data_IF_524918380396
#
_entry.id   IF_524918380396
#
_cell.length_a   1.000
_cell.length_b   1.000
_cell.length_c   1.000
_cell.angle_alpha   90.00
_cell.angle_beta   90.00
_cell.angle_gamma   90.00
#
_symmetry.space_group_name_H-M   'P 1'
#
loop_
_entity.id
_entity.type
_entity.pdbx_description
1 polymer ?
#
# COMPACT_ATOMS: atom_id res chain seq x y z
N UNK A 1 -3.10 -0.79 -22.86
CA UNK A 1 -1.56 -0.73 -23.53
C UNK A 1 -1.72 -0.89 -25.18
N UNK A 2 -2.93 -1.71 -25.36
CA UNK A 2 -3.17 -1.85 -27.26
C UNK A 2 -3.39 -0.29 -27.86
N UNK A 3 -4.56 0.58 -27.26
CA UNK A 3 -4.99 1.90 -27.21
C UNK A 3 -4.00 2.68 -27.73
N UNK A 4 -2.89 2.53 -26.65
CA UNK A 4 -1.70 3.86 -27.14
C UNK A 4 -0.76 3.80 -28.53
N UNK A 5 -0.88 2.48 -28.71
CA UNK A 5 -0.10 2.33 -29.68
C UNK A 5 -0.89 2.79 -31.19
N UNK A 6 -1.85 3.00 -30.89
CA UNK A 6 -3.14 3.43 -32.10
C UNK A 6 -2.63 4.93 -32.61
N UNK A 7 -2.40 5.88 -31.51
CA UNK A 7 -2.23 7.35 -32.18
C UNK A 7 -1.02 7.91 -32.53
N UNK A 8 -0.03 7.49 -32.60
CA UNK A 8 1.49 8.12 -32.91
C UNK A 8 2.37 7.47 -33.29
N UNK A 9 1.97 6.47 -34.58
CA UNK A 9 3.00 5.68 -35.30
C UNK A 9 3.01 6.30 -36.85
N UNK A 10 2.19 7.42 -37.20
CA UNK A 10 2.37 7.81 -38.40
C UNK A 10 2.15 9.40 -38.55
N UNK A 11 3.30 9.78 -38.63
CA UNK A 11 3.70 10.96 -39.14
C UNK A 11 4.38 11.07 -40.30
N UNK A 12 3.60 11.20 -41.16
CA UNK A 12 3.80 11.43 -42.44
C UNK A 12 4.57 13.13 -43.27
N UNK A 13 5.75 13.74 -42.73
CA UNK A 13 6.53 14.43 -43.26
C UNK A 13 6.97 14.44 -44.83
N UNK A 14 5.69 14.62 -45.39
CA UNK A 14 5.93 15.48 -46.82
C UNK A 14 4.69 15.62 -47.58
N UNK A 15 3.87 16.02 -47.61
CA UNK A 15 3.11 16.98 -49.04
C UNK A 15 2.78 18.43 -48.11
N UNK A 16 3.11 19.19 -49.33
CA UNK A 16 3.38 20.32 -49.57
C UNK A 16 1.96 21.32 -50.12
N UNK A 17 0.84 21.21 -49.43
CA UNK A 17 -0.25 21.67 -49.18
C UNK A 17 -1.24 21.65 -47.94
N UNK A 18 -1.23 23.05 -47.22
CA UNK A 18 -1.91 22.63 -45.90
C UNK A 18 -3.46 22.54 -46.07
N UNK A 19 -4.89 22.83 -47.30
CA UNK A 19 -5.24 22.00 -46.82
C UNK A 19 -6.07 20.76 -46.71
N UNK A 20 -5.33 20.23 -47.97
CA UNK A 20 -5.18 18.82 -48.47
C UNK A 20 -4.80 17.72 -46.99
N UNK A 21 -4.34 18.04 -46.32
CA UNK A 21 -3.70 17.25 -45.26
C UNK A 21 -4.52 16.49 -44.00
N UNK A 22 -5.73 18.06 -43.79
CA UNK A 22 -6.85 17.18 -42.84
C UNK A 22 -7.46 16.39 -43.31
N UNK A 23 -7.93 16.10 -44.95
CA UNK A 23 -8.81 15.08 -45.36
C UNK A 23 -8.10 13.67 -45.24
N UNK A 24 -6.78 13.70 -45.85
CA UNK A 24 -6.22 12.35 -46.29
C UNK A 24 -5.52 11.82 -44.86
N UNK A 25 -5.62 12.61 -43.72
CA UNK A 25 -5.38 11.72 -42.33
C UNK A 25 -6.10 11.22 -41.63
N UNK A 26 -7.74 11.75 -42.07
CA UNK A 26 -9.00 11.37 -41.34
C UNK A 26 -9.33 9.98 -42.38
N UNK A 27 -9.53 10.22 -43.46
CA UNK A 27 -9.82 9.18 -44.20
C UNK A 27 -8.30 7.98 -44.40
N UNK A 28 -7.67 7.82 -43.73
CA UNK A 28 -6.32 7.23 -44.21
C UNK A 28 -6.05 6.32 -43.19
N UNK A 29 -6.30 7.14 -41.79
CA UNK A 29 -5.77 6.64 -40.30
C UNK A 29 -6.79 5.19 -40.47
N UNK A 30 -8.05 4.65 -40.45
CA UNK A 30 -8.53 3.69 -40.40
C UNK A 30 -8.02 2.63 -41.51
N UNK A 31 -7.67 3.08 -43.24
CA UNK A 31 -7.02 2.07 -44.03
C UNK A 31 -5.42 1.77 -43.74
N UNK A 32 -4.90 2.17 -42.79
CA UNK A 32 -3.40 2.23 -42.57
C UNK A 32 -3.20 1.27 -41.30
N UNK A 33 -4.75 1.32 -40.60
CA UNK A 33 -4.32 0.66 -39.10
C UNK A 33 -3.99 -1.27 -39.31
N UNK A 34 -4.78 -1.62 -40.41
CA UNK A 34 -4.39 -3.26 -40.54
C UNK A 34 -3.39 -3.45 -41.23
N UNK A 35 -2.76 -2.26 -41.77
CA UNK A 35 -1.84 -2.99 -42.40
C UNK A 35 -0.34 -2.99 -41.65
N UNK A 36 -0.53 -1.63 -40.60
CA UNK A 36 0.59 -1.84 -39.87
C UNK A 36 0.49 -2.84 -38.77
N UNK A 37 -0.86 -3.09 -38.58
CA UNK A 37 -0.82 -4.20 -37.12
C UNK A 37 -0.09 -5.76 -38.35
N UNK A 38 -0.68 -5.86 -39.26
CA UNK A 38 -0.24 -6.91 -40.23
C UNK A 38 1.67 -6.94 -40.03
N UNK A 39 1.80 -5.36 -40.83
CA UNK A 39 3.59 -5.82 -40.70
C UNK A 39 4.53 -5.59 -39.40
N UNK A 40 3.73 -5.14 -38.38
CA UNK A 40 3.96 -5.68 -36.82
C UNK A 40 3.87 -6.93 -36.51
N UNK A 41 3.55 -8.11 -36.62
CA UNK A 41 2.96 -9.29 -36.63
C UNK A 41 3.91 -10.14 -37.49
N UNK A 42 3.96 -9.64 -39.14
CA UNK A 42 5.30 -10.30 -39.36
C UNK A 42 6.56 -10.14 -39.16
N UNK A 43 6.99 -8.73 -38.98
CA UNK A 43 8.56 -8.16 -38.32
C UNK A 43 8.85 -8.70 -37.02
N UNK A 44 7.92 -10.03 -36.61
CA UNK A 44 8.36 -10.94 -35.50
C UNK A 44 8.71 -11.86 -35.50
N UNK A 45 8.57 -12.39 -37.30
CA UNK A 45 9.31 -13.30 -38.01
C UNK A 45 10.17 -13.25 -39.30
N UNK A 46 10.01 -12.19 -39.65
CA UNK A 46 11.15 -12.03 -40.50
C UNK A 46 11.50 -10.03 -39.90
N UNK A 47 12.90 -9.83 -41.14
CA UNK A 47 13.86 -8.80 -40.78
C UNK A 47 13.34 -7.76 -41.55
N UNK A 48 12.04 -7.82 -42.76
CA UNK A 48 11.51 -6.50 -43.46
C UNK A 48 10.07 -7.33 -44.00
N UNK A 49 9.09 -6.18 -43.76
CA UNK A 49 8.05 -6.47 -44.89
C UNK A 49 7.61 -5.37 -45.80
N UNK A 50 6.73 -5.04 -46.99
CA UNK A 50 6.02 -4.39 -47.38
C UNK A 50 4.74 -4.29 -46.87
N UNK A 51 4.69 -2.89 -46.97
CA UNK A 51 3.03 -1.72 -46.18
C UNK A 51 2.47 -1.74 -47.92
N UNK A 52 1.88 -2.35 -48.56
CA UNK A 52 1.11 -1.68 -49.92
C UNK A 52 -0.54 -1.47 -49.54
N UNK A 53 -0.66 0.09 -49.82
CA UNK A 53 -1.82 0.81 -49.73
C UNK A 53 -2.30 1.16 -51.14
N UNK A 54 -2.98 0.01 -52.04
CA UNK A 54 -3.42 0.77 -53.20
C UNK A 54 -4.64 1.66 -53.22
N UNK A 55 -4.56 2.53 -54.43
CA UNK A 55 -5.38 4.03 -54.55
C UNK A 55 -5.78 4.89 -53.19
N UNK A 56 -4.70 5.20 -52.70
CA UNK A 56 -4.84 5.78 -51.20
C UNK A 56 -5.49 7.65 -51.69
N UNK A 57 -5.32 7.97 -52.73
CA UNK A 57 -6.19 9.31 -53.41
C UNK A 57 -6.04 8.86 -54.97
N UNK A 58 -6.22 10.20 -55.60
CA UNK A 58 -6.06 10.43 -56.84
C UNK A 58 -5.58 11.70 -57.16
N UNK A 59 -5.13 12.38 -57.99
CA UNK A 59 -4.48 13.66 -58.57
C UNK A 59 -4.78 13.67 -59.98
N UNK A 60 -3.92 14.73 -60.76
CA UNK A 60 -4.14 15.24 -62.30
C UNK A 60 -3.34 13.98 -62.91
N UNK A 61 -2.48 13.56 -61.82
CA UNK A 61 -1.36 12.95 -62.71
C UNK A 61 -1.65 11.14 -62.73
N UNK A 62 -2.89 10.95 -62.08
CA UNK A 62 -3.17 9.49 -61.65
C UNK A 62 -3.59 8.75 -60.29
N UNK A 63 -3.54 7.85 -59.99
CA UNK A 63 -4.43 7.24 -58.61
C UNK A 63 -2.72 6.93 -57.64
N UNK A 64 -2.64 7.49 -56.93
CA UNK A 64 -1.67 7.53 -56.12
C UNK A 64 -1.67 6.06 -54.88
N UNK A 65 -0.92 5.11 -54.36
CA UNK A 65 -0.86 3.96 -53.77
C UNK A 65 0.59 4.54 -52.49
N UNK A 66 0.50 3.65 -51.67
CA UNK A 66 1.62 3.83 -50.56
C UNK A 66 2.50 2.76 -50.39
N UNK A 67 3.57 2.19 -51.23
CA UNK A 67 3.89 1.18 -51.36
C UNK A 67 5.29 1.40 -50.25
N UNK A 68 5.48 0.49 -48.89
CA UNK A 68 6.71 1.31 -47.79
C UNK A 68 7.48 0.06 -47.26
N UNK A 69 8.66 -0.37 -47.32
CA UNK A 69 9.08 -1.54 -46.60
C UNK A 69 9.61 -0.75 -45.58
N UNK A 70 9.06 -1.96 -44.29
CA UNK A 70 9.44 -0.98 -43.31
C UNK A 70 10.18 -2.65 -42.67
N UNK A 71 11.74 -2.30 -42.37
CA UNK A 71 12.43 -3.11 -41.60
C UNK A 71 12.35 -3.16 -39.55
N UNK A 72 12.41 -4.59 -39.48
CA UNK A 72 12.38 -4.54 -37.78
C UNK A 72 13.19 -3.75 -37.94
N UNK A 73 14.36 -3.49 -38.03
CA UNK A 73 15.36 -2.54 -36.62
C UNK A 73 14.55 -1.09 -36.74
N UNK A 74 13.81 -0.84 -38.35
CA UNK A 74 13.54 1.04 -38.11
C UNK A 74 11.82 0.64 -36.86
N UNK A 75 11.21 -0.29 -37.68
CA UNK A 75 10.23 -0.77 -35.95
C UNK A 75 10.87 -0.30 -34.82
N UNK A 76 11.62 -0.97 -34.63
CA UNK A 76 12.29 -1.09 -33.24
C UNK A 76 12.54 -0.02 -32.81
N UNK A 77 13.29 1.20 -33.50
CA UNK A 77 13.92 2.47 -33.59
C UNK A 77 12.28 2.73 -33.23
N UNK A 78 11.66 2.78 -33.70
CA UNK A 78 10.07 3.56 -33.39
C UNK A 78 9.52 3.14 -32.02
N UNK A 79 9.72 2.07 -31.36
CA UNK A 79 8.66 1.67 -30.30
C UNK A 79 9.65 1.61 -29.42
N UNK A 80 10.99 1.94 -29.31
CA UNK A 80 11.73 1.56 -28.36
C UNK A 80 11.57 2.54 -27.38
N UNK A 81 10.90 3.16 -26.99
CA UNK A 81 10.32 3.82 -25.70
C UNK A 81 9.07 3.29 -25.24
N UNK A 82 8.08 2.85 -25.94
CA UNK A 82 7.03 1.74 -25.68
C UNK A 82 7.25 0.19 -24.74
N UNK A 83 8.49 -0.08 -25.84
CA UNK A 83 9.25 -1.67 -25.14
C UNK A 83 9.90 -0.73 -23.59
N UNK A 84 10.64 0.25 -23.70
CA UNK A 84 11.52 0.56 -22.20
C UNK A 84 10.47 1.12 -21.34
N UNK A 85 9.24 1.51 -21.62
CA UNK A 85 8.35 2.10 -20.33
C UNK A 85 7.85 0.71 -19.81
N UNK A 86 7.92 -0.31 -20.00
CA UNK A 86 7.28 -1.94 -19.85
C UNK A 86 8.17 -2.08 -18.80
N UNK A 87 9.63 -2.00 -18.78
CA UNK A 87 11.05 -2.14 -17.44
C UNK A 87 10.50 -1.80 -16.38
N UNK A 88 9.41 -0.28 -15.99
CA UNK A 88 9.43 -0.36 -15.07
C UNK A 88 8.43 -1.17 -13.92
N UNK A 89 7.16 -1.33 -14.42
CA UNK A 89 6.21 -2.46 -14.15
C UNK A 89 7.24 -3.72 -13.55
N UNK A 90 8.21 -4.29 -14.21
CA UNK A 90 8.53 -5.18 -13.99
C UNK A 90 9.87 -5.43 -12.69
N UNK A 91 10.34 -4.44 -12.84
CA UNK A 91 11.74 -3.94 -11.66
C UNK A 91 10.99 -3.90 -10.68
N UNK A 92 9.55 -2.94 -10.86
CA UNK A 92 9.10 -2.86 -9.41
C UNK A 92 8.09 -3.89 -8.69
N UNK A 93 7.77 -4.73 -9.68
CA UNK A 93 6.71 -6.09 -9.13
C UNK A 93 8.33 -7.43 -8.67
N UNK A 94 8.99 -7.02 -9.24
CA UNK A 94 10.66 -7.67 -8.58
C UNK A 94 11.10 -6.79 -7.47
N UNK A 95 10.85 -5.74 -6.82
CA UNK A 95 11.40 -4.92 -5.66
C UNK A 95 9.90 -5.41 -4.47
N UNK A 96 9.06 -5.45 -4.73
CA UNK A 96 7.69 -5.60 -4.08
C UNK A 96 7.87 -6.84 -3.71
N UNK A 97 7.96 -7.96 -4.27
CA UNK A 97 7.86 -9.83 -4.07
C UNK A 97 9.39 -9.72 -3.22
N UNK A 98 10.21 -8.69 -3.24
CA UNK A 98 11.29 -9.12 -2.39
C UNK A 98 12.57 -10.17 -3.45
N UNK A 99 12.38 -10.08 -4.73
CA UNK A 99 13.05 -11.38 -5.70
C UNK A 99 13.84 -10.91 -6.69
N UNK A 100 14.67 -11.04 -7.30
CA UNK A 100 16.14 -11.06 -8.14
C UNK A 100 15.31 -11.48 -9.11
N UNK A 101 16.15 -11.39 -10.70
CA UNK A 101 15.68 -11.68 -12.06
C UNK A 101 16.57 -13.44 -11.31
N UNK A 102 16.98 -13.70 -10.64
CA UNK A 102 18.02 -15.16 -10.56
C UNK A 102 16.81 -16.16 -9.42
N UNK A 103 16.23 -15.65 -8.91
CA UNK A 103 15.50 -16.64 -7.78
C UNK A 103 14.01 -16.73 -8.65
N UNK A 104 13.52 -16.50 -9.78
CA UNK A 104 12.67 -16.82 -10.79
C UNK A 104 12.76 -18.21 -11.79
N UNK A 105 11.58 -19.05 -11.04
CA UNK A 105 11.85 -20.65 -11.74
C UNK A 105 11.73 -20.31 -13.11
N UNK A 106 10.44 -19.37 -13.47
CA UNK A 106 10.54 -19.87 -14.89
C UNK A 106 9.96 -18.05 -15.51
N UNK A 107 9.89 -17.66 -16.09
CA UNK A 107 9.06 -16.18 -17.13
C UNK A 107 8.40 -16.73 -18.34
N UNK A 108 6.51 -16.37 -17.79
CA UNK A 108 5.90 -16.68 -18.82
C UNK A 108 5.65 -15.25 -19.73
N UNK A 109 5.80 -15.79 -20.99
CA UNK A 109 4.95 -14.30 -21.71
C UNK A 109 3.98 -14.89 -22.09
N UNK A 110 3.51 -13.63 -21.51
CA UNK A 110 1.57 -13.52 -22.15
C UNK A 110 1.16 -12.54 -22.90
N UNK A 111 -0.02 -13.11 -23.68
CA UNK A 111 -0.43 -12.03 -24.75
C UNK A 111 0.58 -11.71 -26.06
N UNK A 112 0.09 -11.52 -27.04
CA UNK A 112 0.24 -11.67 -28.17
C UNK A 112 1.49 -10.66 -29.08
N UNK A 113 1.35 -9.37 -28.02
CA UNK A 113 2.69 -8.52 -28.16
C UNK A 113 4.15 -9.10 -27.27
N UNK A 114 3.59 -10.07 -26.60
CA UNK A 114 5.16 -10.62 -26.01
C UNK A 114 5.89 -11.52 -26.83
N UNK A 115 5.38 -11.50 -28.04
CA UNK A 115 5.99 -12.22 -29.27
C UNK A 115 7.25 -11.15 -30.28
N UNK A 116 6.80 -9.86 -30.15
CA UNK A 116 7.70 -8.98 -30.54
C UNK A 116 9.54 -9.49 -29.66
N UNK A 117 10.59 -9.55 -30.70
CA UNK A 117 11.63 -9.75 -30.03
C UNK A 117 12.59 -8.62 -29.57
N UNK A 118 12.10 -7.46 -29.20
CA UNK A 118 12.94 -6.42 -28.81
C UNK A 118 11.79 -6.38 -27.01
N UNK A 119 10.90 -7.12 -27.24
CA UNK A 119 10.03 -6.98 -25.71
C UNK A 119 10.40 -8.67 -25.15
N UNK A 120 11.27 -9.48 -25.85
CA UNK A 120 11.95 -10.72 -25.17
C UNK A 120 13.37 -10.31 -24.71
N UNK A 121 13.83 -9.66 -25.55
CA UNK A 121 15.28 -9.00 -25.07
C UNK A 121 15.29 -8.39 -24.39
N UNK A 122 14.51 -7.67 -24.05
CA UNK A 122 14.79 -6.91 -22.51
C UNK A 122 13.94 -7.28 -21.29
N UNK A 123 13.15 -8.40 -21.29
CA UNK A 123 12.70 -9.05 -20.49
C UNK A 123 13.73 -10.27 -20.42
N UNK A 124 14.55 -10.48 -20.88
CA UNK A 124 16.00 -11.84 -20.72
C UNK A 124 17.13 -10.50 -20.18
N UNK A 125 17.08 -9.24 -20.58
CA UNK A 125 17.83 -8.16 -19.83
C UNK A 125 17.93 -8.05 -18.32
N UNK A 126 16.45 -8.14 -17.89
CA UNK A 126 16.22 -7.92 -16.40
C UNK A 126 16.32 -9.00 -15.39
N UNK A 127 15.84 -10.30 -16.53
CA UNK A 127 15.51 -11.06 -15.35
C UNK A 127 16.49 -12.09 -15.83
N UNK A 128 17.31 -12.16 -16.56
CA UNK A 128 18.85 -13.15 -17.21
C UNK A 128 18.10 -14.45 -17.38
N UNK A 129 16.65 -14.23 -17.49
CA UNK A 129 16.23 -15.69 -18.34
C UNK A 129 15.31 -15.61 -19.63
N UNK A 130 15.17 -16.60 -20.37
CA UNK A 130 14.52 -16.17 -21.71
C UNK A 130 12.77 -17.08 -21.35
N UNK A 131 12.30 -15.92 -22.20
CA UNK A 131 10.84 -16.64 -22.29
C UNK A 131 10.24 -18.35 -22.18
N UNK A 132 9.22 -18.87 -21.14
CA UNK A 132 9.46 -20.24 -21.32
C UNK A 132 8.49 -20.57 -22.60
N UNK A 133 8.53 -21.52 -23.55
CA UNK A 133 8.01 -21.80 -24.74
C UNK A 133 6.88 -22.55 -24.78
N UNK A 134 6.88 -23.20 -23.58
CA UNK A 134 5.97 -24.01 -23.49
C UNK A 134 4.59 -24.17 -23.54
N UNK A 135 3.97 -22.95 -23.46
CA UNK A 135 2.98 -22.14 -23.58
C UNK A 135 2.74 -21.31 -24.80
N UNK A 136 1.49 -20.95 -25.52
CA UNK A 136 0.85 -20.02 -26.48
C UNK A 136 0.50 -19.17 -25.60
N UNK A 137 1.22 -17.74 -26.10
CA UNK A 137 1.42 -16.47 -25.30
C UNK A 137 -0.46 -16.24 -25.74
N UNK A 138 -1.13 -16.29 -26.77
CA UNK A 138 -2.10 -16.04 -26.65
C UNK A 138 -3.13 -16.59 -26.07
N UNK A 139 -3.28 -18.11 -25.74
CA UNK A 139 -4.16 -19.06 -24.74
C UNK A 139 -4.02 -18.96 -23.37
N UNK A 140 -3.05 -18.41 -22.41
CA UNK A 140 -2.38 -18.60 -21.63
C UNK A 140 -3.58 -18.23 -20.79
N UNK A 141 -4.27 -17.02 -21.27
CA UNK A 141 -5.35 -16.55 -20.31
C UNK A 141 -6.33 -17.28 -20.34
N UNK A 142 -7.09 -17.97 -21.53
CA UNK A 142 -8.14 -18.78 -21.47
C UNK A 142 -7.64 -19.96 -20.36
N UNK A 143 -6.66 -20.56 -20.30
CA UNK A 143 -5.82 -21.95 -20.12
C UNK A 143 -6.04 -21.92 -18.15
N UNK A 144 -5.81 -20.43 -17.88
CA UNK A 144 -5.50 -20.04 -16.59
C UNK A 144 -7.01 -19.57 -15.84
N UNK A 145 -7.79 -19.22 -16.66
CA UNK A 145 -9.26 -18.99 -16.39
C UNK A 145 -9.57 -20.73 -16.30
N UNK A 146 -9.36 -21.31 -17.13
CA UNK A 146 -10.14 -22.60 -17.20
C UNK A 146 -9.33 -23.67 -15.81
N UNK A 147 -8.47 -23.62 -15.43
CA UNK A 147 -7.60 -24.18 -14.30
C UNK A 147 -8.37 -22.96 -13.12
N UNK A 148 -8.48 -22.01 -13.03
CA UNK A 148 -9.08 -21.37 -11.59
C UNK A 148 -10.88 -21.84 -11.56
N UNK A 149 -11.52 -22.03 -12.88
CA UNK A 149 -12.72 -22.91 -12.57
C UNK A 149 -12.65 -24.10 -12.46
N UNK A 150 -12.08 -25.00 -12.90
CA UNK A 150 -11.48 -26.33 -12.39
C UNK A 150 -11.10 -26.23 -10.74
N UNK A 151 -10.64 -24.93 -10.17
CA UNK A 151 -10.30 -24.77 -8.42
C UNK A 151 -11.47 -24.86 -8.00
N UNK A 152 -12.78 -23.59 -8.49
CA UNK A 152 -13.79 -23.44 -7.94
C UNK A 152 -14.75 -24.63 -8.10
N UNK A 153 -14.89 -25.56 -8.75
CA UNK A 153 -15.63 -26.75 -9.11
C UNK A 153 -15.22 -27.27 -8.31
N UNK A 154 -13.77 -27.55 -7.33
CA UNK A 154 -13.34 -28.61 -6.60
C UNK A 154 -12.44 -29.90 -7.31
N UNK A 155 -12.52 -29.98 -8.65
CA UNK A 155 -12.05 -30.62 -9.69
C UNK A 155 -10.29 -30.41 -9.46
N UNK A 156 -9.82 -29.45 -9.28
CA UNK A 156 -8.46 -29.08 -9.24
C UNK A 156 -8.09 -29.13 -8.06
N UNK A 157 -7.40 -30.08 -7.28
CA UNK A 157 -6.98 -29.91 -5.51
C UNK A 157 -5.25 -29.33 -5.51
N UNK A 158 -4.68 -29.60 -6.16
CA UNK A 158 -3.74 -29.33 -5.74
C UNK A 158 -2.91 -28.28 -6.54
N UNK A 159 -3.88 -26.66 -7.10
CA UNK A 159 -3.41 -25.39 -7.47
C UNK A 159 -4.06 -24.74 -5.84
N UNK A 160 -3.46 -23.92 -5.28
CA UNK A 160 -3.40 -22.60 -5.17
C UNK A 160 -3.78 -21.54 -5.70
N UNK A 161 -4.44 -20.73 -5.87
CA UNK A 161 -4.41 -19.21 -6.57
C UNK A 161 -4.74 -18.38 -5.56
N UNK A 162 -3.19 -17.92 -5.29
CA UNK A 162 -3.91 -16.63 -4.26
C UNK A 162 -3.61 -15.11 -5.14
N UNK A 163 -4.42 -14.60 -4.87
CA UNK A 163 -4.74 -12.97 -5.33
C UNK A 163 -4.08 -11.85 -4.15
N UNK A 164 -3.97 -10.63 -4.60
CA UNK A 164 -3.57 -9.96 -3.29
C UNK A 164 -4.17 -8.50 -3.02
N UNK A 165 -3.95 -8.42 -2.01
CA UNK A 165 -4.71 -6.58 -2.55
C UNK A 165 -3.86 -5.27 -3.40
N UNK A 166 -4.75 -4.93 -4.32
CA UNK A 166 -3.80 -3.86 -4.81
C UNK A 166 -3.45 -2.25 -4.39
N UNK A 167 -4.10 -2.35 -3.22
CA UNK A 167 -3.40 -1.04 -2.30
C UNK A 167 -3.99 -1.66 -0.51
N UNK A 168 -2.90 -0.62 0.15
CA UNK A 168 -2.99 -0.86 1.46
C UNK A 168 -4.67 -0.40 2.56
N UNK A 169 -5.10 -1.30 3.26
CA UNK A 169 -6.40 -1.10 3.65
C UNK A 169 -5.86 -0.79 5.53
N UNK A 170 -6.94 0.35 5.60
CA UNK A 170 -6.64 0.82 7.11
C UNK A 170 -8.04 1.41 7.50
N UNK A 171 -7.80 2.34 8.57
CA UNK A 171 -8.78 3.48 9.52
C UNK A 171 -8.19 4.47 9.55
N UNK A 172 -9.06 5.81 9.74
CA UNK A 172 -8.59 6.84 10.70
C UNK A 172 -8.51 6.63 11.83
N UNK A 173 -7.11 7.57 12.48
CA UNK A 173 -6.99 7.53 13.79
C UNK A 173 -6.49 8.65 14.00
N UNK A 174 -6.14 9.02 15.39
CA UNK A 174 -6.61 10.55 16.31
C UNK A 174 -5.41 11.17 14.98
N UNK A 175 -5.68 12.46 14.89
CA UNK A 175 -4.87 13.43 13.93
C UNK A 175 -5.23 13.43 12.82
N UNK A 176 -6.36 12.59 12.01
CA UNK A 176 -6.52 12.51 11.04
C UNK A 176 -5.42 11.89 10.18
N UNK A 177 -4.62 10.58 10.84
CA UNK A 177 -3.67 9.51 10.20
C UNK A 177 -4.45 8.59 9.91
N UNK A 178 -3.98 7.87 8.58
CA UNK A 178 -4.49 6.34 8.41
C UNK A 178 -3.13 5.15 8.81
N UNK A 179 -4.14 4.42 9.75
CA UNK A 179 -3.58 3.71 10.31
C UNK A 179 -3.64 2.34 9.39
N UNK A 180 -2.12 2.16 8.93
CA UNK A 180 -2.30 0.56 7.91
C UNK A 180 -2.84 -0.57 8.97
N UNK A 181 -3.77 -2.08 8.70
CA UNK A 181 -3.73 -3.12 8.95
C UNK A 181 -3.59 -3.97 8.29
N UNK A 182 -3.79 -3.66 6.71
CA UNK A 182 -3.45 -4.49 5.79
C UNK A 182 -2.90 -3.89 4.85
N UNK A 183 -1.11 -4.05 4.38
CA UNK A 183 -0.47 -3.58 3.57
C UNK A 183 -0.58 -3.64 2.14
N UNK A 184 -0.33 -2.99 1.00
CA UNK A 184 -0.18 -3.52 -0.54
C UNK A 184 -0.03 -4.96 -0.61
N UNK A 185 -0.42 -5.50 -1.88
CA UNK A 185 0.64 -6.67 -2.33
C UNK A 185 0.54 -7.68 -1.39
N UNK A 186 -0.55 -7.69 -0.17
CA UNK A 186 -0.23 -8.66 0.63
C UNK A 186 -1.61 -9.62 -0.18
N UNK A 187 -1.37 -11.33 0.56
CA UNK A 187 -2.05 -12.09 -0.24
C UNK A 187 -3.51 -12.48 0.76
N UNK A 188 -4.46 -12.32 -0.43
CA UNK A 188 -5.90 -12.89 -0.06
C UNK A 188 -5.96 -14.35 -0.16
N UNK A 189 -6.51 -15.38 0.58
CA UNK A 189 -7.58 -14.95 1.59
C UNK A 189 -6.83 -14.24 3.02
N UNK A 190 -7.46 -12.96 3.57
CA UNK A 190 -5.96 -12.64 5.07
C UNK A 190 -6.99 -11.93 5.98
N UNK A 191 -6.47 -12.33 7.59
CA UNK A 191 -7.32 -11.64 8.44
C UNK A 191 -6.36 -11.03 9.18
N UNK A 192 -6.56 -9.50 9.73
CA UNK A 192 -5.96 -8.80 10.60
C UNK A 192 -6.51 -8.19 11.64
N UNK A 193 -6.36 -8.01 12.86
CA UNK A 193 -6.84 -7.53 14.12
C UNK A 193 -5.81 -6.74 14.47
N UNK A 194 -6.23 -5.19 15.04
CA UNK A 194 -5.55 -4.43 16.05
C UNK A 194 -6.59 -3.88 17.15
N UNK A 195 -6.01 -3.19 17.70
CA UNK A 195 -6.59 -2.80 19.22
C UNK A 195 -6.15 -1.52 18.83
N UNK A 196 -7.40 -0.59 19.82
CA UNK A 196 -7.34 0.50 19.39
C UNK A 196 -8.23 1.31 20.66
N UNK A 197 -8.57 2.47 20.83
CA UNK A 197 -8.62 3.08 22.63
C UNK A 197 -9.36 4.00 21.77
N UNK A 198 -10.69 4.68 22.87
CA UNK A 198 -11.36 6.09 23.30
C UNK A 198 -10.18 6.86 22.88
N UNK A 199 -10.50 8.40 22.37
CA UNK A 199 -9.96 9.63 22.04
C UNK A 199 -10.34 10.62 23.39
N UNK A 200 -11.54 10.39 23.94
CA UNK A 200 -11.82 11.24 25.00
C UNK A 200 -12.36 10.00 26.24
N UNK A 201 -12.77 10.99 27.68
CA UNK A 201 -12.80 10.48 28.69
C UNK A 201 -14.65 10.04 28.46
N UNK A 202 -14.86 9.11 28.89
CA UNK A 202 -16.73 8.76 28.61
C UNK A 202 -16.98 8.42 27.04
N UNK A 203 -16.16 7.83 26.33
CA UNK A 203 -16.71 8.19 25.22
C UNK A 203 -17.56 6.77 25.34
N UNK A 204 -18.68 6.56 24.85
CA UNK A 204 -19.70 5.83 24.47
C UNK A 204 -19.77 5.38 22.75
N UNK A 205 -18.89 6.10 22.34
CA UNK A 205 -19.22 5.67 20.73
C UNK A 205 -17.87 5.83 19.98
N UNK A 206 -17.85 5.19 19.30
CA UNK A 206 -16.82 5.86 18.20
C UNK A 206 -16.79 5.47 16.71
N UNK A 207 -16.61 6.17 15.69
CA UNK A 207 -16.53 5.93 14.13
C UNK A 207 -15.11 5.04 13.76
N UNK A 208 -16.02 4.13 12.91
CA UNK A 208 -14.70 3.71 12.15
C UNK A 208 -14.47 3.79 10.74
N UNK A 209 -13.56 4.71 10.48
CA UNK A 209 -13.50 5.14 9.00
C UNK A 209 -12.99 4.36 7.94
N UNK A 210 -13.29 3.78 6.90
CA UNK A 210 -12.41 2.61 6.41
C UNK A 210 -12.05 3.15 5.48
N UNK A 211 -10.62 2.87 5.07
CA UNK A 211 -9.72 3.77 4.15
C UNK A 211 -8.98 2.45 3.21
N UNK A 212 -8.58 3.24 2.25
CA UNK A 212 -8.12 2.35 1.01
C UNK A 212 -7.07 3.24 0.39
N UNK A 213 -5.38 2.63 0.39
CA UNK A 213 -4.73 3.84 -0.20
C UNK A 213 -3.35 3.54 -0.03
N UNK A 214 -2.23 4.69 -0.13
CA UNK A 214 -0.38 5.06 0.55
C UNK A 214 -0.14 6.00 0.99
N UNK A 215 -1.29 6.91 0.91
CA UNK A 215 -0.96 8.31 1.75
C UNK A 215 -1.20 8.35 3.42
N UNK A 216 0.04 8.59 3.95
CA UNK A 216 -0.03 8.42 5.59
C UNK A 216 -1.42 9.61 5.77
N UNK A 217 -1.46 10.22 5.44
CA UNK A 217 -2.82 10.87 5.81
C UNK A 217 -4.20 10.86 5.49
N UNK A 218 -5.44 10.37 6.41
CA UNK A 218 -7.03 9.70 5.96
C UNK A 218 -7.08 10.42 4.73
N UNK A 219 -7.35 11.87 4.75
CA UNK A 219 -8.11 13.09 3.61
C UNK A 219 -7.46 12.60 2.25
N UNK A 220 -6.18 11.67 2.09
CA UNK A 220 -5.76 11.34 0.80
C UNK A 220 -6.47 10.69 0.30
N UNK A 221 -6.89 9.41 0.89
CA UNK A 221 -7.07 8.10 0.62
C UNK A 221 -8.41 8.47 0.60
N UNK A 222 -9.35 7.07 0.03
CA UNK A 222 -10.28 6.73 -0.95
C UNK A 222 -11.12 6.33 0.48
N UNK A 223 -12.38 6.46 0.88
CA UNK A 223 -12.84 6.00 2.09
C UNK A 223 -13.72 4.93 1.17
N UNK A 224 -13.88 3.58 1.76
CA UNK A 224 -14.53 2.66 1.66
C UNK A 224 -16.10 2.70 2.60
N UNK A 225 -15.78 2.99 3.35
CA UNK A 225 -17.39 3.16 4.44
C UNK A 225 -16.72 3.46 5.85
N UNK A 226 -17.85 3.70 5.99
CA UNK A 226 -18.07 4.69 7.77
C UNK A 226 -18.75 3.67 8.75
N UNK A 227 -18.71 3.41 9.85
CA UNK A 227 -19.75 3.11 10.71
C UNK A 227 -19.40 3.17 12.58
N UNK A 228 -20.71 3.21 13.01
CA UNK A 228 -20.39 3.25 14.40
C UNK A 228 -20.48 2.37 15.16
N UNK A 229 -19.45 2.25 16.17
CA UNK A 229 -19.44 1.27 17.73
C UNK A 229 -20.46 1.60 18.69
N UNK A 230 -21.22 1.80 18.88
CA UNK A 230 -21.79 2.36 19.73
C UNK A 230 -22.03 1.22 21.61
N UNK A 231 -22.24 2.24 21.99
CA UNK A 231 -22.62 1.29 23.67
C UNK A 231 -21.10 0.98 24.06
N UNK A 232 -20.23 1.34 24.22
CA UNK A 232 -19.03 0.99 24.80
C UNK A 232 -19.33 1.89 26.42
N UNK A 233 -18.61 1.00 27.30
CA UNK A 233 -18.92 1.80 29.00
C UNK A 233 -18.16 2.61 29.08
N UNK A 234 -18.86 3.88 29.47
CA UNK A 234 -18.19 4.84 30.15
C UNK A 234 -16.88 4.74 30.98
N UNK A 235 -15.76 5.06 30.62
CA UNK A 235 -14.37 4.89 31.21
C UNK A 235 -13.75 5.96 30.18
N UNK A 236 -12.09 6.53 31.41
CA UNK A 236 -11.30 7.19 31.06
C UNK A 236 -10.79 7.13 29.56
N UNK A 237 -10.24 7.79 29.01
CA UNK A 237 -9.73 7.79 27.58
C UNK A 237 -8.64 7.00 27.51
N UNK A 238 -7.96 6.04 26.66
CA UNK A 238 -7.13 4.59 26.33
C UNK A 238 -7.55 3.80 27.29
N UNK A 239 -8.58 3.74 28.31
CA UNK A 239 -8.53 2.02 29.03
C UNK A 239 -10.20 1.25 28.41
N UNK A 240 -10.36 1.81 27.24
CA UNK A 240 -11.61 0.79 26.40
C UNK A 240 -11.30 0.13 25.09
N UNK A 241 -11.00 -1.24 24.89
CA UNK A 241 -10.23 -1.26 24.06
C UNK A 241 -11.07 -2.35 23.00
N UNK A 242 -11.04 -1.68 21.67
CA UNK A 242 -11.31 -1.79 20.85
C UNK A 242 -10.82 -2.71 19.24
N UNK A 243 -10.93 -3.61 19.32
CA UNK A 243 -10.49 -4.45 18.06
C UNK A 243 -11.18 -4.50 17.08
N UNK A 244 -10.93 -4.12 16.47
CA UNK A 244 -10.65 -3.50 14.29
C UNK A 244 -9.90 -5.11 14.07
N UNK A 245 -11.08 -5.47 13.21
CA UNK A 245 -10.47 -6.61 12.10
C UNK A 245 -11.07 -6.30 11.07
N UNK A 246 -10.11 -6.89 10.12
CA UNK A 246 -10.28 -6.77 8.70
C UNK A 246 -9.85 -8.33 8.21
N UNK A 247 -11.41 -8.40 7.56
CA UNK A 247 -11.07 -9.66 6.88
C UNK A 247 -11.42 -9.89 5.37
N UNK A 248 -10.39 -10.37 4.81
CA UNK A 248 -10.82 -10.76 3.15
C UNK A 248 -10.84 -11.89 2.83
N UNK A 249 -11.98 -11.98 2.04
CA UNK A 249 -12.04 -13.51 1.87
C UNK A 249 -11.09 -13.49 0.17
N UNK A 250 -11.62 -14.64 -0.13
CA UNK A 250 -10.63 -15.08 -1.38
C UNK A 250 -11.16 -14.74 -2.89
N UNK A 251 -12.63 -14.11 -2.71
CA UNK A 251 -13.14 -13.33 -3.52
C UNK A 251 -12.57 -11.85 -3.40
N UNK A 252 -11.69 -11.53 -2.63
CA UNK A 252 -11.71 -9.78 -2.44
C UNK A 252 -12.91 -9.18 -1.73
N UNK A 253 -13.40 -9.72 -1.33
CA UNK A 253 -14.88 -8.92 -0.27
C UNK A 253 -14.07 -8.50 1.35
N UNK A 254 -13.77 -7.08 1.38
CA UNK A 254 -13.79 -6.89 2.57
C UNK A 254 -14.56 -6.74 3.91
N UNK A 255 -14.71 -7.20 4.56
CA UNK A 255 -15.19 -7.14 5.89
C UNK A 255 -14.36 -6.93 7.08
N UNK A 256 -15.22 -5.24 7.53
CA UNK A 256 -14.41 -4.53 8.27
C UNK A 256 -15.29 -4.76 9.72
N UNK A 257 -14.67 -5.50 11.09
CA UNK A 257 -15.26 -5.27 12.11
C UNK A 257 -14.77 -4.79 13.84
N UNK A 258 -15.63 -4.10 14.09
CA UNK A 258 -14.92 -3.47 15.45
C UNK A 258 -15.58 -3.89 16.85
N UNK A 259 -15.32 -4.45 17.79
CA UNK A 259 -15.66 -5.48 18.76
C UNK A 259 -15.18 -4.41 20.08
N UNK A 260 -15.81 -4.30 21.36
CA UNK A 260 -15.61 -3.43 22.47
C UNK A 260 -15.42 -4.60 23.19
N UNK A 261 -14.30 -4.76 23.85
CA UNK A 261 -13.34 -5.93 24.61
C UNK A 261 -13.88 -6.22 25.31
N UNK A 262 -14.16 -5.24 26.34
CA UNK A 262 -15.06 -4.63 27.41
C UNK A 262 -16.62 -5.19 27.86
N UNK A 263 -17.22 -4.68 26.86
CA UNK A 263 -19.06 -4.77 26.66
C UNK A 263 -19.02 -6.10 25.83
N UNK A 264 -18.18 -6.67 24.97
CA UNK A 264 -18.38 -7.89 23.66
C UNK A 264 -19.58 -7.13 22.63
N UNK A 265 -19.93 -6.03 22.72
CA UNK A 265 -20.75 -5.40 21.35
C UNK A 265 -19.67 -5.03 20.37
N UNK A 266 -20.13 -5.28 19.38
CA UNK A 266 -19.86 -5.25 17.62
C UNK A 266 -20.54 -4.83 16.81
N UNK A 267 -19.95 -4.20 15.89
CA UNK A 267 -20.63 -3.53 14.81
C UNK A 267 -19.54 -3.96 13.52
N UNK A 268 -20.10 -4.80 11.84
CA UNK A 268 -19.54 -4.34 11.47
C UNK A 268 -20.06 -3.68 9.59
N UNK A 269 -19.12 -3.65 8.74
CA UNK A 269 -19.23 -3.20 7.62
C UNK A 269 -18.99 -4.68 6.49
N UNK A 270 -20.05 -4.53 5.80
CA UNK A 270 -19.30 -5.26 4.65
C UNK A 270 -19.00 -4.61 3.25
N UNK A 271 -18.21 -4.65 2.48
CA UNK A 271 -17.51 -3.41 1.25
C UNK A 271 -17.45 -4.34 0.43
N UNK A 272 -18.91 -4.60 -0.32
CA UNK A 272 -18.81 -5.53 -1.70
C UNK A 272 -18.57 -4.82 -3.17
N UNK A 273 -18.61 -3.15 -2.74
CA UNK A 273 -18.65 -2.50 -4.74
C UNK A 273 -17.16 -1.67 -4.67
N UNK A 274 -16.57 -1.37 -3.69
CA UNK A 274 -15.47 0.06 -3.85
C UNK A 274 -14.09 -0.43 -4.17
N UNK A 275 -13.73 -1.66 -3.55
CA UNK A 275 -12.68 -2.13 -4.10
C UNK A 275 -12.25 -2.62 -5.50
N UNK A 276 -13.24 -1.71 -6.42
CA UNK A 276 -13.09 -2.15 -8.03
C UNK A 276 -12.52 -0.80 -8.44
N UNK A 277 -11.29 -0.60 -8.09
CA UNK A 277 -10.40 0.68 -8.50
C UNK A 277 -10.36 0.27 -9.77
N UNK A 278 -9.73 1.10 -10.83
CA UNK A 278 -8.91 0.58 -12.32
C UNK A 278 -7.92 0.85 -11.75
N UNK A 279 -6.75 -0.07 -12.60
CA UNK A 279 -5.74 -0.23 -12.62
C UNK A 279 -5.36 1.42 -13.21
N UNK A 280 -5.57 2.11 -13.47
CA UNK A 280 -5.24 3.41 -13.82
C UNK A 280 -5.18 4.44 -12.38
N UNK A 281 -6.35 4.12 -11.84
CA UNK A 281 -6.64 4.75 -10.60
C UNK A 281 -5.72 3.92 -9.34
N UNK A 282 -5.45 2.97 -9.10
CA UNK A 282 -4.61 2.30 -8.53
C UNK A 282 -2.63 2.64 -8.77
N UNK A 283 -2.64 3.00 -10.30
CA UNK A 283 -1.37 3.22 -10.57
C UNK A 283 -0.92 4.77 -9.91
N UNK A 284 -2.36 5.93 -10.06
CA UNK A 284 -2.39 7.20 -9.72
C UNK A 284 -2.22 7.16 -7.98
N UNK A 285 -2.94 6.45 -7.41
CA UNK A 285 -3.15 6.70 -6.34
C UNK A 285 -1.81 5.86 -5.47
N UNK A 286 -0.76 5.27 -6.16
CA UNK A 286 0.51 4.63 -5.55
C UNK A 286 1.52 5.89 -6.38
N UNK A 287 1.85 6.26 -7.25
CA UNK A 287 2.31 7.51 -7.91
C UNK A 287 2.38 8.50 -7.15
N UNK A 288 0.84 8.92 -6.70
CA UNK A 288 1.03 10.82 -5.98
C UNK A 288 1.11 10.27 -4.46
N UNK A 289 1.44 8.58 -3.98
CA UNK A 289 1.96 8.76 -2.78
C UNK A 289 3.17 8.61 -2.68
N UNK A 290 3.86 7.97 -3.44
CA UNK A 290 5.58 8.29 -3.82
C UNK A 290 6.28 10.15 -4.02
N UNK A 291 5.20 10.45 -4.68
CA UNK A 291 5.17 11.78 -5.11
C UNK A 291 5.27 12.85 -3.69
N UNK A 292 4.22 12.71 -2.98
CA UNK A 292 4.12 13.52 -1.46
C UNK A 292 4.74 12.83 -0.76
N UNK A 293 5.22 11.71 -0.49
CA UNK A 293 5.70 10.53 0.78
C UNK A 293 6.75 11.70 1.57
N UNK A 294 7.54 12.22 0.99
CA UNK A 294 8.36 13.34 2.29
C UNK A 294 7.41 13.96 2.70
N UNK A 295 6.59 15.32 2.10
CA UNK A 295 5.50 15.68 2.83
C UNK A 295 4.51 15.25 3.97
N UNK A 296 4.14 14.52 3.50
CA UNK A 296 3.27 13.23 4.26
C UNK A 296 3.81 12.35 5.59
N UNK A 297 4.99 12.21 5.24
CA UNK A 297 5.84 11.76 6.59
C UNK A 297 6.15 13.09 7.17
N UNK A 298 6.49 14.47 6.84
CA UNK A 298 6.60 15.01 7.88
C UNK A 298 5.15 15.84 8.61
N UNK A 299 4.21 15.55 7.18
CA UNK A 299 2.99 16.00 8.49
C UNK A 299 2.38 15.14 9.50
N UNK A 300 2.91 13.28 9.35
CA UNK A 300 2.49 12.41 10.14
C UNK A 300 3.14 12.46 11.61
N UNK A 301 4.59 13.07 11.48
CA UNK A 301 5.58 13.27 12.59
C UNK A 301 4.97 14.72 13.53
N UNK A 302 4.45 15.82 12.86
CA UNK A 302 3.97 16.68 13.60
C UNK A 302 2.59 16.56 14.10
N UNK A 303 1.91 15.37 13.44
CA UNK A 303 0.64 15.25 13.96
C UNK A 303 0.92 14.34 15.64
N UNK A 304 2.14 13.30 15.17
CA UNK A 304 2.60 12.31 16.37
C UNK A 304 2.83 13.37 17.63
N UNK A 305 4.01 13.95 17.17
CA UNK A 305 4.10 14.73 18.36
C UNK A 305 3.01 15.34 18.80
N UNK A 306 2.51 15.72 18.35
CA UNK A 306 1.11 16.93 18.69
C UNK A 306 0.60 15.71 19.83
N UNK A 307 -0.15 14.79 19.49
CA UNK A 307 -1.00 13.71 19.55
C UNK A 307 -0.08 12.99 21.04
N UNK A 308 1.08 13.20 21.06
CA UNK A 308 2.23 12.86 22.32
C UNK A 308 2.32 13.71 23.05
N UNK A 309 2.34 14.89 22.77
CA UNK A 309 1.90 16.17 23.92
C UNK A 309 0.81 15.99 25.06
N UNK A 310 -0.56 15.95 24.11
CA UNK A 310 -1.74 15.45 24.97
C UNK A 310 -1.77 14.50 25.55
N UNK A 311 -1.19 13.53 25.38
CA UNK A 311 -1.57 12.44 25.73
C UNK A 311 -0.62 12.42 27.02
N UNK A 312 0.55 12.99 26.84
CA UNK A 312 1.21 13.36 28.13
C UNK A 312 0.51 14.56 29.20
N UNK A 313 0.26 15.31 28.45
CA UNK A 313 -1.00 16.54 29.55
C UNK A 313 -1.51 15.93 29.81
N UNK A 314 -2.86 14.83 29.38
CA UNK A 314 -2.97 14.35 29.97
C UNK A 314 -3.42 13.25 31.21
N UNK A 315 -2.64 12.70 30.63
CA UNK A 315 -1.44 11.66 31.81
C UNK A 315 -1.50 12.18 33.26
N UNK A 316 -0.17 13.49 32.63
CA UNK A 316 0.06 14.13 34.17
C UNK A 316 -1.13 15.05 34.93
N UNK A 317 -1.76 15.23 34.44
CA UNK A 317 -3.29 15.74 35.09
C UNK A 317 -3.79 14.87 35.78
N UNK A 318 -3.67 13.79 35.47
CA UNK A 318 -4.93 12.74 35.94
C UNK A 318 -3.97 12.58 37.12
N UNK A 319 -2.46 11.94 37.13
CA UNK A 319 -1.36 11.67 38.33
C UNK A 319 -1.40 12.46 39.49
N UNK A 320 -1.74 13.83 38.89
CA UNK A 320 -1.48 15.45 39.69
C UNK A 320 -2.86 15.08 40.69
N UNK A 321 -3.87 14.44 39.75
CA UNK A 321 -5.39 14.55 40.83
C UNK A 321 -5.28 13.54 41.59
N UNK A 322 -4.76 12.29 41.07
CA UNK A 322 -5.00 11.16 41.80
C UNK A 322 -4.27 10.69 42.78
N UNK A 323 -2.81 11.72 43.21
CA UNK A 323 -1.57 11.30 43.63
C UNK A 323 -0.88 12.75 44.12
N UNK A 324 -1.41 13.49 44.00
CA UNK A 324 -1.06 15.38 44.09
C UNK A 324 -0.78 15.61 45.37
N UNK A 325 -1.35 15.08 46.26
CA UNK A 325 -1.40 14.90 47.96
C UNK A 325 -0.16 14.10 48.41
N UNK A 326 0.69 13.30 48.06
CA UNK A 326 1.69 12.20 47.60
C UNK A 326 2.87 12.73 47.61
N UNK A 327 2.84 14.01 46.18
CA UNK A 327 4.39 14.99 45.88
C UNK A 327 4.46 15.48 46.77
N UNK A 328 6.10 15.91 46.76
CA UNK A 328 6.54 16.90 47.37
C UNK A 328 6.43 17.98 47.07
N UNK A 329 5.91 18.89 47.57
CA UNK A 329 5.43 20.52 47.49
C UNK A 329 5.95 21.02 46.31
N UNK A 330 7.65 20.75 46.24
CA UNK A 330 8.97 21.20 45.19
C UNK A 330 8.73 20.69 44.14
N UNK A 331 8.45 19.37 43.65
CA UNK A 331 8.50 18.59 42.75
C UNK A 331 7.21 18.44 42.52
N UNK A 332 6.22 18.99 42.70
CA UNK A 332 4.84 19.40 42.54
C UNK A 332 4.67 20.29 41.22
N UNK A 333 5.44 21.66 41.82
CA UNK A 333 5.67 22.57 41.25
C UNK A 333 6.08 22.79 40.21
N UNK A 334 7.13 21.90 40.13
CA UNK A 334 8.10 21.73 38.55
C UNK A 334 7.26 20.82 37.91
N UNK A 335 6.27 19.71 37.74
CA UNK A 335 5.86 19.16 37.39
C UNK A 335 4.29 20.01 37.01
N UNK A 336 3.98 20.98 37.05
CA UNK A 336 2.22 21.88 36.99
C UNK A 336 3.28 22.65 35.88
N UNK A 337 4.38 23.47 36.40
CA UNK A 337 5.06 24.76 35.72
C UNK A 337 5.40 23.56 34.17
N UNK A 338 6.00 22.77 34.04
CA UNK A 338 6.08 21.99 32.64
C UNK A 338 4.66 21.49 32.04
N UNK A 339 3.88 21.39 32.95
CA UNK A 339 2.87 20.72 32.10
C UNK A 339 1.70 21.95 31.45
N UNK A 340 2.15 23.16 32.04
CA UNK A 340 1.34 24.53 32.04
C UNK A 340 2.30 25.18 30.85
N UNK A 341 3.57 25.09 30.77
CA UNK A 341 4.23 24.82 29.41
C UNK A 341 3.81 24.16 27.93
N UNK A 342 3.77 23.15 27.99
CA UNK A 342 3.41 22.35 27.13
C UNK A 342 2.28 22.62 26.81
N UNK A 343 1.11 22.62 27.89
CA UNK A 343 -0.22 23.02 27.53
C UNK A 343 -0.37 24.40 26.30
N UNK A 344 0.50 25.51 27.18
CA UNK A 344 0.57 26.72 25.88
C UNK A 344 1.45 26.76 24.12
N UNK A 345 2.31 25.62 24.73
CA UNK A 345 3.04 25.46 23.49
C UNK A 345 1.95 24.42 22.41
N UNK A 346 1.14 23.87 22.74
CA UNK A 346 0.47 22.69 22.22
C UNK A 346 -0.82 23.55 21.47
N UNK A 347 -0.92 24.78 22.12
CA UNK A 347 -1.85 25.78 21.24
C UNK A 347 -1.43 26.13 20.33
N UNK A 348 0.15 26.38 19.83
CA UNK A 348 0.63 27.01 18.79
C UNK A 348 0.57 25.54 17.92
N UNK A 349 1.73 26.34 17.05
CA UNK A 349 2.41 25.23 15.74
C UNK A 349 3.22 24.99 15.62
N UNK A 350 4.35 25.23 16.55
CA UNK A 350 5.67 24.86 16.39
C UNK A 350 6.23 23.32 16.94
N UNK A 351 6.19 22.19 16.16
CA UNK A 351 6.63 20.89 16.45
C UNK A 351 7.62 20.89 17.31
N UNK A 352 8.55 21.87 17.01
CA UNK A 352 9.98 21.48 17.37
C UNK A 352 10.02 22.10 19.36
N UNK A 353 9.13 23.23 19.24
CA UNK A 353 8.50 23.88 20.57
C UNK A 353 7.87 22.96 21.43
N UNK A 354 6.81 21.84 20.70
CA UNK A 354 6.24 21.14 21.38
C UNK A 354 6.99 19.99 21.94
N UNK A 355 7.76 19.57 21.21
CA UNK A 355 8.38 18.14 21.04
C UNK A 355 9.39 18.27 22.32
N UNK A 356 9.99 19.56 22.35
CA UNK A 356 10.90 19.97 23.91
C UNK A 356 10.18 19.94 24.92
N UNK A 357 8.86 20.69 25.01
CA UNK A 357 7.71 20.95 26.10
C UNK A 357 7.61 19.59 26.60
N UNK A 358 7.20 18.17 25.41
CA UNK A 358 6.96 17.44 25.44
C UNK A 358 8.11 16.43 26.61
N UNK A 359 9.52 16.53 26.08
CA UNK A 359 10.42 16.06 26.65
C UNK A 359 10.11 16.59 28.11
N UNK A 360 10.39 17.78 28.08
CA UNK A 360 10.48 18.49 29.52
C UNK A 360 9.85 17.86 30.34
N UNK A 361 8.38 18.09 30.12
CA UNK A 361 7.37 17.66 31.15
C UNK A 361 7.58 16.15 31.43
N UNK A 362 7.89 15.31 30.77
CA UNK A 362 8.46 13.63 30.60
C UNK A 362 9.40 13.39 31.63
N UNK A 363 10.42 14.15 31.47
CA UNK A 363 11.53 14.42 32.64
C UNK A 363 11.47 14.45 33.80
N UNK A 364 10.27 15.64 34.32
CA UNK A 364 10.24 15.79 35.59
C UNK A 364 8.85 14.89 35.99
N UNK A 365 7.93 14.57 35.52
CA UNK A 365 7.13 13.36 35.25
C UNK A 365 7.66 11.92 35.59
N UNK A 366 8.85 11.85 35.11
CA UNK A 366 9.55 10.53 35.78
C UNK A 366 10.15 10.55 36.96
N UNK A 367 10.90 11.50 36.99
CA UNK A 367 11.68 12.11 38.67
C UNK A 367 10.93 11.72 39.87
N UNK A 368 9.88 12.41 39.35
CA UNK A 368 8.51 12.34 40.25
C UNK A 368 8.00 10.52 40.42
N UNK A 369 7.87 9.94 39.40
CA UNK A 369 7.32 8.39 39.71
C UNK A 369 7.87 7.68 40.28
N UNK A 370 9.77 7.71 40.07
CA UNK A 370 10.95 7.03 40.43
C UNK A 370 10.76 7.30 42.34
N UNK A 371 10.76 8.82 42.88
CA UNK A 371 10.29 8.93 43.90
C UNK A 371 9.33 8.02 44.81
N UNK A 372 7.90 8.39 44.29
CA UNK A 372 6.67 7.69 44.45
C UNK A 372 6.98 6.37 44.72
N UNK A 373 7.36 5.59 43.59
CA UNK A 373 8.01 4.35 43.58
C UNK A 373 9.09 3.41 44.79
N UNK A 374 10.01 4.53 45.23
CA UNK A 374 10.64 4.64 45.96
C UNK A 374 10.21 4.76 47.20
N UNK A 375 9.28 5.75 47.95
CA UNK A 375 8.63 5.63 49.22
C UNK A 375 7.63 4.51 49.20
N UNK A 376 7.14 4.03 48.18
CA UNK A 376 5.96 2.94 48.61
C UNK A 376 6.47 1.39 48.94
N UNK A 377 7.77 1.25 48.56
CA UNK A 377 9.08 0.51 48.50
C UNK A 377 9.37 0.52 49.96
N UNK A 378 9.49 1.76 50.45
CA UNK A 378 10.40 1.77 52.07
C UNK A 378 9.10 1.52 52.84
N UNK A 379 7.81 1.51 52.59
CA UNK A 379 6.90 1.46 53.90
C UNK A 379 6.56 0.01 54.00
N UNK A 380 6.71 -1.06 53.55
CA UNK A 380 6.52 -2.44 54.07
C UNK A 380 7.52 -3.14 53.94
N UNK A 381 7.74 -3.30 55.19
CA UNK A 381 8.48 -5.04 55.71
C UNK A 381 7.68 -6.27 56.39
N UNK A 382 7.85 -6.56 54.31
CA UNK A 382 8.08 -8.26 54.34
C UNK A 382 9.29 -8.48 53.87
N UNK A 383 8.84 -9.80 54.70
CA UNK A 383 10.09 -10.82 54.95
C UNK A 383 10.89 -11.59 53.40
N UNK A 384 12.08 -11.05 53.18
CA UNK A 384 12.43 -11.49 51.91
C UNK A 384 13.00 -12.49 51.75
N UNK A 385 12.91 -12.89 50.57
CA UNK A 385 13.60 -14.72 50.44
C UNK A 385 14.70 -14.51 50.02
N UNK A 386 15.81 -15.10 50.44
CA UNK A 386 17.08 -15.43 50.54
C UNK A 386 17.52 -15.79 48.63
N UNK A 387 18.23 -14.67 48.46
CA UNK A 387 18.72 -15.04 47.10
C UNK A 387 20.78 -14.91 47.17
N UNK A 388 20.73 -16.58 47.78
CA UNK A 388 22.06 -16.64 47.36
C UNK A 388 22.71 -16.10 45.74
N UNK A 389 24.04 -15.58 45.67
CA UNK A 389 25.01 -15.37 45.04
C UNK A 389 25.28 -16.05 43.77
N UNK A 390 25.16 -15.06 42.38
CA UNK A 390 26.31 -15.51 41.32
C UNK A 390 26.16 -14.19 40.55
N UNK A 391 27.73 -13.72 40.64
CA UNK A 391 28.39 -12.78 39.96
C UNK A 391 27.88 -12.35 37.89
N UNK A 392 27.96 -11.82 38.03
CA UNK A 392 28.53 -11.24 36.58
C UNK A 392 28.18 -10.58 35.00
N UNK A 393 28.22 -9.75 34.70
CA UNK A 393 28.20 -9.23 33.15
C UNK A 393 26.93 -9.03 32.80
N UNK A 394 27.36 -7.51 32.03
CA UNK A 394 26.96 -6.36 30.94
C UNK A 394 25.70 -6.36 30.71
N UNK A 395 24.94 -5.35 30.19
CA UNK A 395 24.33 -4.88 29.56
C UNK A 395 23.64 -5.58 28.28
N UNK A 396 22.68 -5.59 27.69
CA UNK A 396 21.83 -4.96 26.30
C UNK A 396 20.64 -4.72 26.73
N UNK A 397 19.97 -4.69 25.78
CA UNK A 397 18.74 -3.91 25.67
C UNK A 397 17.47 -4.19 25.16
N UNK A 398 16.12 -3.82 25.24
CA UNK A 398 14.70 -4.62 25.36
C UNK A 398 14.92 -5.70 24.67
N UNK A 399 14.46 -7.47 25.19
CA UNK A 399 14.35 -8.63 24.24
C UNK A 399 13.12 -8.63 23.69
N UNK A 400 12.93 -8.28 22.32
CA UNK A 400 11.31 -9.05 21.58
C UNK A 400 11.04 -10.87 21.98
N UNK A 401 10.73 -10.88 22.59
CA UNK A 401 10.20 -12.34 22.90
C UNK A 401 9.30 -12.88 21.74
N UNK A 402 10.12 -13.97 21.26
CA UNK A 402 9.99 -14.46 20.85
C UNK A 402 8.72 -15.90 20.80
N UNK A 403 7.66 -16.19 20.77
CA UNK A 403 6.63 -16.78 20.87
C UNK A 403 6.87 -18.12 20.44
N UNK A 404 7.58 -19.66 20.76
CA UNK A 404 7.51 -20.66 20.44
C UNK A 404 6.37 -21.52 20.05
N UNK A 405 5.83 -21.74 19.07
CA UNK A 405 4.20 -22.51 18.65
C UNK A 405 4.66 -23.93 18.62
N UNK A 406 4.41 -24.71 19.22
CA UNK A 406 4.68 -26.02 18.74
C UNK A 406 3.22 -26.53 17.94
N UNK A 407 4.43 -26.87 16.88
CA UNK A 407 2.84 -27.76 16.15
C UNK A 407 2.39 -29.24 16.65
N UNK A 408 1.02 -28.85 16.89
CA UNK A 408 0.82 -30.60 17.29
C UNK A 408 0.30 -31.41 15.94
N UNK A 409 0.90 -32.38 15.56
CA UNK A 409 0.66 -33.27 14.85
C UNK A 409 -0.83 -33.87 15.30
N UNK A 410 -1.66 -33.76 14.56
CA UNK A 410 -3.52 -34.82 14.51
C UNK A 410 -3.20 -35.54 13.85
N UNK A 411 -2.71 -36.82 14.22
CA UNK A 411 -2.39 -38.01 13.49
C UNK A 411 -2.83 -39.12 14.52
N UNK A 412 -4.28 -39.35 14.04
CA UNK A 412 -5.07 -40.52 14.47
C UNK A 412 -6.77 -39.84 14.54
N UNK A 413 -7.53 -40.41 13.55
CA UNK A 413 -8.82 -41.46 13.90
C UNK A 413 -8.88 -41.56 12.07
#
# INVERSE_FOLDING_TARGET
MLLLLERKVISFSSLSDSNSRSIVVEVALPLAFIPAEKAKIELSGVTSTSINLPYITADATGPKHLDLTLTRAKFDQLTAHLVEATSGPVKQALSDAGLSGSDLSKVLMVGGSSRIPAVQEMVKKLTGKEGFKGINPDECVALGAALQGGVFTGDVKDLLLLDVTPLSLGIETMGGVMTKLIERNTTIPVKKSQTFTTAADNQTSVEVHVLQGEREMAQYNKTLGRFHLDGIAPARRGVPQIEVTFDIDANGIVNVSAKDMGTGKEQHITITSSTNMSKDDIDKAVKEAEQFAAEDAKRKEEVDIRNNGDQMVYQTEKTLEEMGDKIPAGDKGKVESALNHLKETLKGNDTQAIKEATEALTKEFYAVSEKLYGQAQAGQPGPGPDMGGAQGGSAAGPDVVDADYEVVDDDQK
#
